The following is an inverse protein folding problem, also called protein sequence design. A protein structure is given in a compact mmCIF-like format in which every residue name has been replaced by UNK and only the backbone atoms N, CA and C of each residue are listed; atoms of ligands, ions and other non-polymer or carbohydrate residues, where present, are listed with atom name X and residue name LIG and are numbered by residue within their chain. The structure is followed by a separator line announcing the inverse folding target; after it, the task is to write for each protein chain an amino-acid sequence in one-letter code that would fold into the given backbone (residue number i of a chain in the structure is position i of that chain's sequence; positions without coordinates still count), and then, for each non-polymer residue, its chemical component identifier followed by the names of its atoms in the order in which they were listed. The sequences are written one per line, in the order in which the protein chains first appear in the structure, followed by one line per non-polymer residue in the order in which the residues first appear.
data_IF_902748594739
#
_entry.id   IF_902748594739
#
_cell.length_a   1.000
_cell.length_b   1.000
_cell.length_c   1.000
_cell.angle_alpha   90.00
_cell.angle_beta   90.00
_cell.angle_gamma   90.00
#
_symmetry.space_group_name_H-M   'P 1'
#
loop_
_entity.id
_entity.type
_entity.pdbx_description
1 polymer ?
#
# COMPACT_ATOMS: atom_id res chain seq x y z
N UNK A 1 21.48 -8.59 -4.54
CA UNK A 1 22.33 -7.58 -4.14
C UNK A 1 23.65 -8.48 -3.24
N UNK A 2 24.69 -8.40 -2.87
CA UNK A 2 25.54 -8.91 -1.86
C UNK A 2 26.10 -8.02 -0.89
N UNK A 3 25.32 -8.01 0.40
CA UNK A 3 25.49 -7.15 1.44
C UNK A 3 27.27 -6.79 2.03
N UNK A 4 27.69 -5.60 1.47
CA UNK A 4 29.08 -5.49 1.81
C UNK A 4 29.06 -5.02 3.60
N UNK A 5 30.25 -4.96 3.55
CA UNK A 5 30.51 -4.65 5.59
C UNK A 5 29.37 -2.93 5.48
N UNK A 6 30.09 -2.29 4.69
CA UNK A 6 29.91 -0.62 4.78
C UNK A 6 28.58 -0.74 4.63
N UNK A 7 27.54 -1.18 4.26
CA UNK A 7 26.26 -1.83 4.46
C UNK A 7 25.55 -2.20 5.36
N UNK A 8 26.10 -3.15 6.11
CA UNK A 8 25.83 -3.97 7.18
C UNK A 8 26.15 -2.83 8.84
N UNK A 9 27.22 -1.97 8.49
CA UNK A 9 28.25 -1.12 9.09
C UNK A 9 26.79 -0.03 9.22
N UNK A 10 26.25 0.76 8.00
CA UNK A 10 25.82 1.87 8.40
C UNK A 10 24.35 0.94 8.93
N UNK A 11 23.81 0.42 8.32
CA UNK A 11 22.46 -0.44 8.55
C UNK A 11 22.19 -0.44 10.72
N UNK A 12 23.30 -0.75 10.93
CA UNK A 12 23.51 -0.74 12.45
C UNK A 12 23.84 0.87 13.34
N UNK A 13 24.06 1.49 12.48
CA UNK A 13 24.56 2.97 12.71
C UNK A 13 23.15 3.61 12.59
N UNK A 14 22.40 3.18 11.33
CA UNK A 14 20.85 4.43 11.92
C UNK A 14 19.69 3.37 12.55
N UNK A 15 20.01 2.08 12.61
CA UNK A 15 19.39 1.13 13.58
C UNK A 15 18.08 0.60 12.35
N UNK A 16 18.73 0.30 11.42
CA UNK A 16 17.53 -0.24 10.17
C UNK A 16 16.93 -1.48 10.52
N UNK A 17 15.25 -1.20 10.11
CA UNK A 17 14.37 -2.70 10.74
C UNK A 17 14.40 -3.21 9.31
N UNK A 18 14.71 -2.66 8.06
CA UNK A 18 14.85 -3.58 7.20
C UNK A 18 15.82 -4.59 6.57
N UNK A 19 16.90 -5.04 7.99
CA UNK A 19 18.07 -5.78 7.80
C UNK A 19 17.73 -6.84 8.39
N UNK A 20 16.98 -6.72 10.13
CA UNK A 20 16.34 -7.46 10.55
C UNK A 20 16.31 -8.99 9.68
N UNK A 21 16.98 -9.94 10.64
CA UNK A 21 16.96 -11.37 10.08
C UNK A 21 17.69 -11.53 9.34
N UNK A 22 18.86 -10.34 8.45
CA UNK A 22 19.70 -10.47 7.16
C UNK A 22 21.25 -10.70 7.72
N UNK A 23 21.43 -10.13 8.85
CA UNK A 23 22.55 -10.46 9.96
C UNK A 23 22.66 -9.85 10.82
N UNK A 24 23.63 -10.60 11.75
CA UNK A 24 23.97 -9.95 13.07
C UNK A 24 24.86 -9.54 13.33
N UNK A 25 25.23 -8.65 14.03
CA UNK A 25 26.26 -7.67 14.69
C UNK A 25 27.38 -8.21 15.81
N UNK A 26 28.47 -8.94 15.74
CA UNK A 26 29.44 -8.82 16.51
C UNK A 26 30.41 -8.02 17.09
N UNK A 27 30.13 -7.67 18.52
CA UNK A 27 31.01 -7.16 18.75
C UNK A 27 32.22 -7.47 19.40
N UNK A 28 33.54 -7.30 19.18
CA UNK A 28 35.24 -7.87 19.23
C UNK A 28 35.49 -7.21 20.44
N UNK A 29 35.65 -6.45 21.10
CA UNK A 29 35.92 -6.28 22.07
C UNK A 29 34.76 -6.40 23.95
N UNK A 30 33.42 -6.27 23.46
CA UNK A 30 32.42 -6.90 24.52
C UNK A 30 31.74 -8.60 24.26
N UNK A 31 32.40 -9.13 23.31
CA UNK A 31 32.16 -10.76 23.17
C UNK A 31 30.44 -10.63 23.23
N UNK A 32 29.82 -9.54 22.52
CA UNK A 32 28.05 -9.41 22.68
C UNK A 32 27.96 -9.35 20.70
N UNK A 33 26.82 -10.03 20.60
CA UNK A 33 26.10 -10.24 19.18
C UNK A 33 24.92 -9.04 19.70
N UNK A 34 24.16 -8.10 18.32
CA UNK A 34 23.24 -7.25 18.39
C UNK A 34 22.71 -7.33 16.98
N UNK A 35 20.94 -7.40 16.90
CA UNK A 35 20.90 -7.09 15.75
C UNK A 35 21.02 -5.72 15.46
N UNK A 36 20.57 -5.26 13.84
CA UNK A 36 20.67 -4.12 13.46
C UNK A 36 19.70 -3.19 13.83
N UNK A 37 18.73 -3.25 14.33
CA UNK A 37 17.62 -2.54 14.68
C UNK A 37 18.10 -2.12 16.69
N UNK A 38 19.17 -2.51 17.24
CA UNK A 38 19.63 -2.37 18.57
C UNK A 38 19.61 -1.26 19.06
N UNK A 39 19.17 -0.73 19.95
CA UNK A 39 19.07 0.63 20.24
C UNK A 39 20.70 0.98 21.02
N UNK A 40 21.38 -0.44 21.82
CA UNK A 40 22.62 -0.20 22.04
C UNK A 40 23.82 0.83 21.70
N UNK A 41 24.63 1.50 22.22
CA UNK A 41 26.01 2.48 21.99
C UNK A 41 26.57 1.67 20.83
N UNK A 42 26.36 2.18 19.64
CA UNK A 42 27.20 1.48 18.26
C UNK A 42 28.50 1.50 17.98
N UNK A 43 29.62 0.45 18.65
CA UNK A 43 30.56 0.81 18.47
C UNK A 43 31.55 0.92 17.10
N UNK A 44 32.70 0.91 17.17
CA UNK A 44 33.45 0.89 15.97
C UNK A 44 33.65 0.30 14.82
N UNK A 45 33.87 0.47 13.56
CA UNK A 45 34.02 -0.29 12.48
C UNK A 45 34.71 -1.53 12.67
N UNK A 46 36.01 -1.19 13.28
CA UNK A 46 36.96 -1.94 13.66
C UNK A 46 36.80 -3.05 14.30
N UNK A 47 35.89 -2.73 15.45
CA UNK A 47 35.54 -3.65 16.36
C UNK A 47 33.83 -4.68 16.40
N UNK A 48 33.70 -4.24 14.98
CA UNK A 48 32.30 -5.50 14.42
C UNK A 48 33.39 -6.24 13.36
N UNK A 49 32.52 -7.57 13.39
CA UNK A 49 32.61 -8.15 12.25
C UNK A 49 30.64 -8.93 12.34
N UNK A 50 30.57 -9.51 10.70
CA UNK A 50 28.78 -9.35 11.06
C UNK A 50 28.67 -10.98 10.37
N UNK A 51 27.65 -11.50 10.95
CA UNK A 51 27.27 -13.07 10.44
C UNK A 51 25.88 -13.23 10.08
N UNK A 52 25.82 -14.38 9.29
CA UNK A 52 24.20 -14.79 8.69
C UNK A 52 23.21 -14.94 9.82
N UNK A 53 23.71 -15.80 10.70
CA UNK A 53 23.13 -16.33 12.12
C UNK A 53 23.42 -16.14 13.27
N UNK A 54 22.30 -16.19 14.68
CA UNK A 54 22.56 -16.31 15.64
C UNK A 54 23.65 -17.34 15.84
N UNK A 55 23.19 -18.28 15.60
CA UNK A 55 24.32 -19.67 15.64
C UNK A 55 25.97 -19.69 15.16
N UNK A 56 26.29 -18.77 14.07
CA UNK A 56 27.62 -18.45 14.14
C UNK A 56 28.03 -17.86 14.90
N UNK A 57 27.14 -16.47 15.76
CA UNK A 57 27.94 -15.97 16.93
C UNK A 57 28.16 -16.70 18.28
N UNK A 58 27.27 -17.69 18.22
CA UNK A 58 27.44 -18.32 19.60
C UNK A 58 28.50 -19.14 19.00
N UNK A 59 29.03 -20.10 18.08
CA UNK A 59 29.95 -20.61 18.12
C UNK A 59 31.35 -19.99 17.91
N UNK A 60 31.42 -18.79 17.10
CA UNK A 60 32.13 -17.98 17.87
C UNK A 60 32.80 -17.46 19.47
N UNK A 61 31.51 -17.91 20.18
CA UNK A 61 31.74 -17.35 21.65
C UNK A 61 31.13 -16.12 22.10
N UNK A 62 30.01 -15.57 21.07
CA UNK A 62 29.51 -14.19 21.50
C UNK A 62 28.59 -14.37 22.39
N UNK A 63 28.34 -13.91 23.26
CA UNK A 63 27.01 -13.55 24.04
C UNK A 63 26.11 -12.80 23.60
N UNK A 64 24.56 -12.70 23.63
CA UNK A 64 23.40 -12.60 23.08
C UNK A 64 23.23 -11.05 24.13
N UNK A 65 22.57 -9.80 23.18
CA UNK A 65 22.73 -8.84 23.64
C UNK A 65 22.00 -8.79 24.39
N UNK A 66 21.46 -8.34 26.08
CA UNK A 66 20.38 -8.16 27.03
C UNK A 66 19.82 -6.64 26.45
N UNK A 67 19.89 -5.68 25.66
CA UNK A 67 19.03 -4.87 25.05
C UNK A 67 18.01 -5.51 23.78
N UNK A 68 18.88 -5.47 22.97
CA UNK A 68 17.84 -6.32 21.50
C UNK A 68 17.26 -7.73 21.58
N UNK A 69 18.00 -8.60 22.84
CA UNK A 69 17.67 -9.50 22.94
C UNK A 69 17.68 -10.43 21.59
N UNK A 70 18.82 -10.93 21.46
CA UNK A 70 18.76 -11.17 19.55
C UNK A 70 18.67 -12.82 19.70
N UNK A 71 18.65 -13.26 20.39
CA UNK A 71 18.29 -14.87 20.47
C UNK A 71 16.23 -15.00 20.84
N UNK A 72 15.81 -14.09 21.58
CA UNK A 72 14.30 -13.75 21.20
C UNK A 72 14.26 -13.41 19.62
N UNK A 73 13.14 -15.04 19.38
CA UNK A 73 12.42 -14.61 18.00
C UNK A 73 11.82 -13.18 18.16
N UNK A 74 12.02 -12.05 17.30
CA UNK A 74 11.78 -10.85 17.28
C UNK A 74 9.91 -10.32 16.78
N UNK A 75 9.01 -12.08 16.30
CA UNK A 75 7.90 -11.86 16.21
C UNK A 75 7.70 -13.52 16.87
N UNK A 76 7.19 -13.72 17.71
CA UNK A 76 6.38 -14.63 18.48
C UNK A 76 5.45 -13.20 18.52
N UNK A 77 4.44 -13.22 17.65
CA UNK A 77 3.06 -12.53 17.97
C UNK A 77 2.66 -12.97 18.96
N UNK A 78 1.91 -12.29 20.05
CA UNK A 78 1.33 -12.76 21.10
C UNK A 78 0.34 -13.76 20.77
N UNK A 79 -0.03 -14.93 21.68
CA UNK A 79 -0.97 -15.69 20.99
C UNK A 79 -2.16 -14.89 20.85
N UNK A 80 -2.65 -13.96 21.71
CA UNK A 80 -4.10 -13.16 21.10
C UNK A 80 -3.79 -12.82 20.00
N UNK A 81 -2.79 -12.20 19.87
CA UNK A 81 -2.75 -11.53 18.37
C UNK A 81 -2.86 -12.84 17.19
N UNK A 82 -2.13 -13.65 17.38
CA UNK A 82 -1.72 -15.25 16.54
C UNK A 82 -3.43 -15.61 16.19
N UNK A 83 -4.26 -15.87 17.09
CA UNK A 83 -5.46 -16.20 17.44
C UNK A 83 -6.39 -15.53 16.23
N UNK A 84 -6.63 -14.39 16.22
CA UNK A 84 -6.74 -13.10 15.75
C UNK A 84 -6.34 -13.22 14.36
N UNK A 85 -4.85 -13.19 14.00
CA UNK A 85 -4.60 -13.66 12.23
C UNK A 85 -5.02 -14.85 11.32
N UNK A 86 -4.75 -16.14 12.57
CA UNK A 86 -5.74 -17.06 12.41
C UNK A 86 -7.19 -17.13 11.97
N UNK A 87 -8.11 -16.29 12.61
CA UNK A 87 -9.38 -16.53 12.47
C UNK A 87 -9.95 -15.47 10.86
N UNK A 88 -8.51 -14.54 10.70
CA UNK A 88 -8.71 -13.58 9.30
C UNK A 88 -8.23 -14.28 8.31
N UNK A 89 -7.02 -15.43 8.52
CA UNK A 89 -7.01 -15.96 7.20
C UNK A 89 -7.73 -17.32 7.07
N UNK A 90 -8.83 -17.98 8.29
CA UNK A 90 -9.86 -18.38 7.70
C UNK A 90 -10.81 -18.33 6.95
N UNK A 91 -11.05 -17.46 7.51
CA UNK A 91 -12.26 -16.24 7.37
C UNK A 91 -11.73 -14.31 6.62
N UNK A 92 -11.07 -14.63 5.29
CA UNK A 92 -10.85 -13.28 4.95
C UNK A 92 -11.86 -12.00 5.02
N UNK A 93 -13.45 -12.23 5.03
CA UNK A 93 -14.28 -11.43 5.13
C UNK A 93 -14.51 -10.76 6.26
N UNK A 94 -13.53 -11.23 7.42
CA UNK A 94 -14.12 -11.29 8.79
C UNK A 94 -13.56 -9.18 9.10
N UNK A 95 -13.82 -8.76 10.07
CA UNK A 95 -13.56 -6.95 10.15
C UNK A 95 -13.52 -7.30 11.88
N UNK A 96 -12.87 -6.90 12.42
CA UNK A 96 -12.37 -6.79 14.06
C UNK A 96 -12.81 -5.55 13.85
N UNK A 97 -13.30 -4.90 14.53
CA UNK A 97 -13.52 -3.42 15.34
C UNK A 97 -13.02 -3.47 16.61
N UNK A 98 -12.76 -2.19 17.37
CA UNK A 98 -12.14 -2.15 18.14
C UNK A 98 -13.11 -2.88 19.50
N UNK A 99 -14.23 -3.40 19.68
CA UNK A 99 -15.43 -3.84 20.44
C UNK A 99 -15.17 -5.19 20.41
N UNK A 100 -15.04 -5.74 19.08
CA UNK A 100 -14.63 -7.23 18.95
C UNK A 100 -13.28 -7.38 19.36
N UNK A 101 -12.37 -6.76 19.34
CA UNK A 101 -11.13 -6.99 19.76
C UNK A 101 -11.05 -6.82 21.64
N UNK A 102 -11.95 -5.94 22.53
CA UNK A 102 -12.29 -5.90 23.59
C UNK A 102 -12.78 -7.46 23.73
N UNK A 103 -13.96 -7.84 23.57
CA UNK A 103 -14.70 -8.87 23.98
C UNK A 103 -13.93 -10.33 23.89
N UNK A 104 -12.34 -10.08 23.42
CA UNK A 104 -11.20 -11.27 22.98
C UNK A 104 -10.14 -10.44 24.18
N UNK A 105 -10.54 -9.80 24.65
CA UNK A 105 -9.30 -9.30 25.73
C UNK A 105 -8.31 -8.59 25.24
N UNK A 106 -8.11 -8.52 24.07
CA UNK A 106 -7.38 -7.61 22.97
C UNK A 106 -7.61 -5.87 23.25
N UNK A 107 -6.75 -5.19 24.36
CA UNK A 107 -6.92 -3.71 23.98
C UNK A 107 -6.61 -3.33 22.71
N UNK A 108 -7.03 -2.31 22.23
CA UNK A 108 -7.19 -1.60 20.90
C UNK A 108 -6.07 -1.10 20.40
N UNK A 109 -5.35 0.00 21.61
CA UNK A 109 -4.60 0.95 21.01
C UNK A 109 -3.50 -0.36 21.48
N UNK A 110 -2.81 -1.13 21.88
CA UNK A 110 -1.96 -2.35 22.41
C UNK A 110 -1.36 -2.82 21.21
N UNK A 111 -2.54 -3.80 20.53
CA UNK A 111 -1.96 -4.49 18.88
C UNK A 111 -1.84 -3.15 17.59
N UNK A 112 -2.51 -2.20 17.82
CA UNK A 112 -2.50 -1.11 17.04
C UNK A 112 -0.86 -0.74 17.34
N UNK A 113 -0.30 -0.03 18.43
CA UNK A 113 1.20 0.23 18.31
C UNK A 113 1.81 -0.84 18.39
N UNK A 114 1.16 -2.59 18.64
CA UNK A 114 2.12 -3.42 17.98
C UNK A 114 2.36 -3.67 16.50
N UNK A 115 1.49 -3.31 16.12
CA UNK A 115 1.39 -3.27 14.30
C UNK A 115 2.60 -2.57 13.48
N UNK A 116 1.74 -1.17 14.30
CA UNK A 116 2.85 0.05 14.07
C UNK A 116 4.36 -0.46 14.11
N UNK A 117 4.69 -1.12 15.12
CA UNK A 117 6.14 -1.38 15.78
C UNK A 117 6.65 -2.21 14.77
N UNK A 118 5.67 -3.24 14.36
CA UNK A 118 6.53 -4.65 13.75
C UNK A 118 6.23 -4.88 12.51
N UNK A 119 5.21 -3.95 11.81
CA UNK A 119 4.96 -3.76 10.18
C UNK A 119 4.76 -2.47 9.62
N UNK A 120 4.96 -1.48 10.24
CA UNK A 120 4.53 -0.04 10.46
C UNK A 120 3.32 -0.10 9.72
N UNK A 121 2.77 -0.54 9.64
CA UNK A 121 1.22 -0.15 9.55
C UNK A 121 -0.07 -0.41 10.77
N UNK A 122 -0.87 -0.08 10.56
CA UNK A 122 -2.13 -0.46 11.80
C UNK A 122 -2.50 -1.38 11.54
N UNK A 123 -3.17 -2.31 12.70
CA UNK A 123 -4.10 -3.64 12.55
C UNK A 123 -5.16 -3.14 11.48
N UNK A 124 -5.52 -2.22 11.86
CA UNK A 124 -6.89 -1.94 10.90
C UNK A 124 -6.19 -1.93 8.88
N UNK A 125 -5.37 -1.43 8.89
CA UNK A 125 -4.64 -1.56 7.58
C UNK A 125 -4.23 -3.08 7.57
N UNK A 126 -3.78 -3.62 8.01
CA UNK A 126 -3.26 -4.88 8.11
C UNK A 126 -4.26 -5.62 7.77
N UNK A 127 -5.62 -5.70 8.33
CA UNK A 127 -6.74 -6.38 8.15
C UNK A 127 -7.24 -6.36 6.78
N UNK A 128 -7.23 -4.33 6.29
CA UNK A 128 -7.63 -4.19 4.95
C UNK A 128 -6.92 -4.88 4.14
N UNK A 129 -5.35 -5.18 3.60
CA UNK A 129 -4.59 -5.44 2.56
C UNK A 129 -4.87 -6.85 2.83
N UNK A 130 -4.99 -7.49 4.07
CA UNK A 130 -5.38 -9.22 4.43
C UNK A 130 -6.06 -9.67 3.43
N UNK A 131 -7.37 -8.38 3.47
CA UNK A 131 -8.54 -8.88 2.77
C UNK A 131 -8.39 -9.19 1.39
N UNK A 132 -7.96 -7.94 0.93
CA UNK A 132 -7.58 -7.71 -0.73
C UNK A 132 -6.87 -8.99 -1.06
N UNK A 133 -5.39 -9.09 -0.61
CA UNK A 133 -4.76 -9.93 -0.77
C UNK A 133 -5.47 -11.64 -0.74
N UNK A 134 -6.03 -12.06 0.25
CA UNK A 134 -6.67 -13.29 -0.06
C UNK A 134 -8.26 -13.09 -0.87
N UNK A 135 -8.69 -12.13 -1.81
CA UNK A 135 -9.73 -12.03 -2.71
C UNK A 135 -8.50 -12.53 -4.35
N UNK A 136 -7.44 -11.51 -4.04
CA UNK A 136 -6.45 -11.43 -5.31
C UNK A 136 -5.94 -12.96 -5.42
N UNK A 137 -5.53 -13.89 -4.38
CA UNK A 137 -5.10 -15.02 -4.20
C UNK A 137 -5.71 -15.91 -4.68
N UNK A 138 -7.14 -16.36 -4.35
CA UNK A 138 -8.22 -17.14 -4.53
C UNK A 138 -8.14 -16.99 -6.06
N UNK A 139 -8.48 -15.64 -6.70
CA UNK A 139 -8.62 -15.44 -8.00
C UNK A 139 -7.82 -16.08 -9.24
N UNK A 140 -6.28 -15.77 -8.74
CA UNK A 140 -4.82 -16.37 -9.18
C UNK A 140 -4.60 -17.53 -9.08
N UNK A 141 -4.73 -18.44 -7.92
CA UNK A 141 -4.94 -19.72 -7.84
C UNK A 141 -5.74 -20.52 -8.63
N UNK A 142 -6.64 -20.00 -9.20
CA UNK A 142 -7.72 -20.54 -9.89
C UNK A 142 -8.26 -22.05 -9.42
N UNK A 143 -8.97 -21.91 -8.40
CA UNK A 143 -9.40 -22.95 -8.23
C UNK A 143 -10.27 -23.22 -8.80
N UNK A 144 -9.76 -24.93 -9.03
CA UNK A 144 -10.37 -25.44 -10.56
C UNK A 144 -11.57 -26.06 -9.84
N UNK A 145 -12.71 -25.58 -10.10
CA UNK A 145 -13.64 -26.56 -10.38
C UNK A 145 -13.09 -27.45 -11.35
N UNK A 146 -12.80 -28.96 -11.25
CA UNK A 146 -12.82 -29.96 -11.88
C UNK A 146 -13.51 -31.06 -10.94
N UNK A 147 -14.74 -30.46 -11.51
CA UNK A 147 -15.37 -31.06 -12.52
C UNK A 147 -16.58 -30.35 -13.42
N UNK A 148 -16.85 -30.72 -14.59
CA UNK A 148 -17.70 -29.96 -15.87
C UNK A 148 -17.42 -28.54 -16.22
N UNK A 149 -15.83 -28.53 -16.77
CA UNK A 149 -15.43 -27.72 -17.87
C UNK A 149 -15.72 -28.42 -19.48
N UNK A 150 -16.08 -29.57 -19.58
CA UNK A 150 -16.28 -30.67 -20.92
C UNK A 150 -18.08 -31.11 -21.30
N UNK A 151 -18.46 -30.90 -20.34
CA UNK A 151 -19.44 -31.42 -21.24
C UNK A 151 -20.95 -30.94 -20.26
N UNK A 152 -22.22 -31.06 -21.35
CA UNK A 152 -23.26 -29.83 -21.01
C UNK A 152 -23.49 -28.59 -20.30
N UNK A 153 -23.03 -27.34 -21.53
CA UNK A 153 -24.17 -26.70 -21.41
C UNK A 153 -24.94 -25.30 -20.59
N UNK A 154 -23.61 -25.41 -19.43
CA UNK A 154 -23.58 -24.53 -18.63
C UNK A 154 -22.76 -23.26 -18.92
N UNK A 155 -22.64 -22.32 -19.73
CA UNK A 155 -21.99 -20.57 -19.68
C UNK A 155 -22.32 -19.50 -19.31
N UNK A 156 -21.80 -19.33 -17.58
CA UNK A 156 -21.03 -18.10 -17.42
C UNK A 156 -21.04 -17.90 -15.75
N UNK A 157 -19.76 -16.82 -15.51
CA UNK A 157 -18.87 -15.89 -14.91
C UNK A 157 -19.90 -16.15 -13.04
N UNK A 158 -20.62 -17.16 -12.75
CA UNK A 158 -20.68 -17.57 -11.82
C UNK A 158 -20.20 -17.12 -10.17
N UNK A 159 -18.63 -18.47 -10.56
CA UNK A 159 -17.98 -18.59 -9.43
C UNK A 159 -17.05 -17.18 -8.81
N UNK A 160 -16.94 -16.69 -10.34
CA UNK A 160 -15.80 -15.31 -10.18
C UNK A 160 -16.76 -14.52 -9.23
N UNK A 161 -18.08 -14.01 -9.45
CA UNK A 161 -19.37 -13.37 -8.52
C UNK A 161 -19.03 -13.43 -7.28
N UNK A 162 -19.27 -14.55 -7.03
CA UNK A 162 -19.36 -14.71 -5.26
C UNK A 162 -18.01 -14.99 -4.08
N UNK A 163 -16.66 -14.64 -4.64
CA UNK A 163 -15.81 -14.63 -3.71
C UNK A 163 -15.65 -13.17 -3.67
N UNK A 164 -15.84 -12.52 -5.13
CA UNK A 164 -15.64 -10.98 -4.96
C UNK A 164 -16.92 -10.04 -4.14
N UNK A 165 -17.58 -10.81 -4.55
CA UNK A 165 -19.07 -9.68 -3.94
C UNK A 165 -19.33 -11.00 -2.22
N UNK A 166 -18.48 -11.57 -1.63
CA UNK A 166 -18.64 -11.61 -0.23
C UNK A 166 -17.49 -10.72 0.29
N UNK A 167 -16.47 -10.05 0.03
CA UNK A 167 -15.53 -9.65 0.15
C UNK A 167 -15.70 -7.80 0.11
N UNK A 168 -16.34 -7.47 -1.21
CA UNK A 168 -16.33 -5.88 -1.73
C UNK A 168 -17.83 -5.44 -2.53
N UNK A 169 -18.83 -7.00 -2.23
CA UNK A 169 -20.29 -6.29 -2.01
C UNK A 169 -20.61 -6.17 -3.14
N UNK A 170 -19.88 -6.38 -4.27
CA UNK A 170 -20.57 -5.87 -5.95
C UNK A 170 -20.57 -7.60 -6.35
N UNK A 171 -22.09 -7.65 -7.02
CA UNK A 171 -21.77 -8.83 -7.91
C UNK A 171 -22.44 -8.51 -9.03
N UNK A 172 -21.54 -9.09 -9.97
CA UNK A 172 -22.18 -9.02 -11.52
C UNK A 172 -23.59 -9.25 -11.57
N UNK A 173 -24.11 -8.44 -12.17
CA UNK A 173 -26.07 -8.71 -12.68
C UNK A 173 -25.98 -9.03 -13.50
N UNK A 174 -26.50 -10.45 -13.87
CA UNK A 174 -26.68 -10.87 -15.11
C UNK A 174 -27.50 -10.17 -16.27
N UNK A 175 -26.99 -9.08 -16.45
CA UNK A 175 -27.42 -7.73 -17.53
C UNK A 175 -26.66 -8.08 -18.72
N UNK A 176 -27.23 -8.26 -19.86
CA UNK A 176 -26.54 -8.27 -21.22
C UNK A 176 -25.79 -6.95 -21.97
N UNK A 177 -25.80 -6.04 -20.81
CA UNK A 177 -24.88 -4.70 -20.90
C UNK A 177 -24.20 -4.12 -19.94
N UNK A 178 -24.14 -4.70 -18.60
CA UNK A 178 -22.89 -4.49 -17.89
C UNK A 178 -21.40 -4.32 -18.14
N UNK A 179 -20.84 -3.10 -18.06
CA UNK A 179 -19.40 -2.73 -18.31
C UNK A 179 -18.65 -3.58 -17.59
N UNK A 180 -17.32 -3.78 -18.20
CA UNK A 180 -16.27 -4.21 -17.45
C UNK A 180 -15.22 -3.19 -16.95
N UNK A 181 -15.25 -3.29 -15.78
CA UNK A 181 -13.72 -2.79 -14.94
C UNK A 181 -12.44 -3.72 -15.03
N UNK A 182 -11.19 -4.37 -15.61
CA UNK A 182 -10.25 -4.74 -15.17
C UNK A 182 -9.77 -4.33 -14.06
N UNK A 183 -9.26 -5.05 -13.52
CA UNK A 183 -8.11 -4.68 -12.24
C UNK A 183 -6.67 -5.67 -12.17
N UNK A 184 -5.82 -4.78 -11.87
CA UNK A 184 -4.45 -5.19 -11.91
C UNK A 184 -4.07 -4.65 -10.30
N UNK A 185 -3.06 -5.90 -9.81
CA UNK A 185 -2.15 -5.20 -8.81
C UNK A 185 -0.81 -4.82 -9.22
N UNK A 186 -0.43 -3.48 -8.89
CA UNK A 186 0.96 -3.14 -8.82
C UNK A 186 1.43 -2.92 -8.26
N UNK A 187 3.14 -3.73 -8.12
CA UNK A 187 3.89 -2.84 -7.17
C UNK A 187 4.99 -1.43 -6.95
N UNK A 188 4.79 -0.52 -6.35
CA UNK A 188 5.82 0.38 -6.43
C UNK A 188 6.31 0.55 -4.77
N UNK A 189 7.95 1.47 -5.42
CA UNK A 189 8.55 1.86 -3.61
C UNK A 189 7.23 2.32 -2.57
N UNK A 190 6.40 2.73 -3.14
CA UNK A 190 5.52 3.70 -2.28
C UNK A 190 4.60 2.14 -1.18
N UNK A 191 4.33 1.02 -1.97
CA UNK A 191 3.71 -0.15 -1.36
C UNK A 191 2.77 -0.61 -2.95
N UNK A 192 2.09 -1.42 -2.59
CA UNK A 192 0.78 -2.12 -3.58
C UNK A 192 0.14 -1.39 -3.83
N UNK A 193 -0.09 -1.03 -4.99
CA UNK A 193 -1.24 -0.31 -5.64
C UNK A 193 -2.58 -1.02 -6.07
N UNK A 194 -3.21 -1.16 -6.31
CA UNK A 194 -4.62 -1.57 -7.06
C UNK A 194 -4.91 -0.82 -8.33
N UNK A 195 -4.73 -1.12 -9.42
CA UNK A 195 -5.45 -0.51 -10.74
C UNK A 195 -6.24 -1.09 -11.26
N UNK A 196 -7.43 0.21 -11.57
CA UNK A 196 -8.41 -0.81 -12.00
C UNK A 196 -8.44 -0.02 -13.31
N UNK A 197 -9.31 -0.55 -14.95
CA UNK A 197 -9.50 0.02 -15.88
C UNK A 197 -10.56 0.06 -16.80
N UNK A 198 -11.16 0.85 -17.75
CA UNK A 198 -11.95 -0.17 -18.89
C UNK A 198 -11.38 -0.12 -20.06
N UNK A 199 -12.35 -0.03 -21.06
CA UNK A 199 -11.86 0.15 -22.71
C UNK A 199 -11.33 1.54 -22.27
N UNK A 200 -12.16 2.71 -21.90
CA UNK A 200 -11.61 4.53 -21.91
C UNK A 200 -10.18 4.51 -21.09
N UNK A 201 -10.15 4.30 -20.33
CA UNK A 201 -8.57 3.88 -19.64
C UNK A 201 -8.56 3.80 -18.22
N UNK A 202 -7.55 4.19 -17.99
CA UNK A 202 -7.35 3.82 -16.08
C UNK A 202 -8.82 4.66 -14.99
N UNK A 203 -9.24 4.39 -14.44
CA UNK A 203 -10.16 4.71 -14.08
C UNK A 203 -9.96 4.61 -12.30
N UNK A 204 -9.06 3.91 -11.64
CA UNK A 204 -8.61 3.91 -9.79
C UNK A 204 -7.31 3.46 -10.38
N UNK A 205 -6.73 4.08 -9.52
CA UNK A 205 -5.15 3.76 -9.08
C UNK A 205 -5.13 4.33 -7.32
N UNK A 206 -4.90 3.05 -6.61
CA UNK A 206 -5.13 3.22 -4.87
C UNK A 206 -4.20 2.44 -4.46
N UNK A 207 -3.74 2.84 -3.26
CA UNK A 207 -2.69 2.00 -2.07
C UNK A 207 -3.67 1.58 -1.46
N UNK A 208 -3.30 -0.08 -1.55
CA UNK A 208 -4.35 -1.00 -1.19
C UNK A 208 -4.40 -1.23 0.60
N UNK A 209 -3.81 -0.07 1.25
CA UNK A 209 -3.56 0.01 2.07
C UNK A 209 -4.64 1.14 2.74
N UNK A 210 -4.98 1.86 1.38
CA UNK A 210 -6.26 3.29 1.96
C UNK A 210 -7.42 2.56 2.49
N UNK A 211 -7.94 3.51 3.27
CA UNK A 211 -9.10 3.24 4.19
C UNK A 211 -10.73 3.31 3.43
N UNK A 212 -10.54 3.78 2.18
CA UNK A 212 -11.84 3.63 1.67
C UNK A 212 -11.68 3.16 0.82
N UNK A 213 -10.79 2.16 0.28
CA UNK A 213 -10.60 1.69 -1.18
C UNK A 213 -11.76 0.10 -1.42
N UNK A 214 -12.49 0.04 -0.23
CA UNK A 214 -13.13 -0.94 -0.93
C UNK A 214 -14.84 -0.50 -1.08
N UNK A 215 -14.99 0.99 -0.46
CA UNK A 215 -15.38 1.74 -0.96
C UNK A 215 -15.98 2.49 -1.92
N UNK A 216 -14.28 2.89 -2.92
CA UNK A 216 -14.40 3.37 -4.00
C UNK A 216 -14.63 2.17 -5.19
N UNK A 217 -14.02 1.17 -4.67
CA UNK A 217 -14.18 0.07 -5.71
C UNK A 217 -15.91 -0.62 -5.88
N UNK A 218 -15.97 -0.34 -4.39
CA UNK A 218 -18.15 -0.29 -5.12
C UNK A 218 -18.60 1.08 -5.53
N UNK A 219 -18.36 2.18 -4.99
CA UNK A 219 -18.58 3.53 -5.77
C UNK A 219 -18.38 3.37 -7.42
N UNK A 220 -17.28 2.73 -7.73
CA UNK A 220 -17.01 2.79 -9.28
C UNK A 220 -17.29 1.72 -10.10
N UNK A 221 -17.72 0.85 -9.62
CA UNK A 221 -18.35 -0.40 -10.05
C UNK A 221 -20.31 0.08 -10.15
N UNK A 222 -20.72 0.88 -9.15
CA UNK A 222 -21.72 1.24 -8.82
C UNK A 222 -21.77 2.59 -10.22
N UNK A 223 -21.42 3.44 -10.49
CA UNK A 223 -21.20 4.52 -11.26
C UNK A 223 -21.09 4.32 -12.25
N UNK A 224 -20.07 3.58 -12.94
CA UNK A 224 -19.89 2.94 -14.46
C UNK A 224 -21.14 1.81 -14.73
N UNK A 225 -21.75 0.99 -13.81
CA UNK A 225 -22.59 0.41 -14.24
C UNK A 225 -22.27 -1.24 -14.65
N UNK A 226 -20.77 -1.64 -13.93
CA UNK A 226 -19.67 -2.59 -14.12
C UNK A 226 -19.49 -3.22 -13.26
N UNK A 227 -18.95 -4.84 -13.74
CA UNK A 227 -18.50 -5.47 -12.97
C UNK A 227 -16.83 -5.30 -13.01
N UNK A 228 -16.41 -5.55 -11.80
CA UNK A 228 -15.16 -5.54 -11.71
C UNK A 228 -14.25 -7.13 -11.69
N UNK A 229 -13.68 -7.18 -12.94
CA UNK A 229 -13.17 -8.66 -13.25
C UNK A 229 -11.54 -8.12 -12.96
N UNK A 230 -10.63 -9.52 -12.22
CA UNK A 230 -9.20 -9.53 -12.68
C UNK A 230 -8.85 -9.93 -13.82
N UNK A 231 -8.37 -9.04 -14.52
CA UNK A 231 -7.78 -8.87 -16.64
C UNK A 231 -6.69 -8.17 -16.59
N UNK A 232 -6.08 -8.47 -17.60
CA UNK A 232 -5.21 -7.52 -18.32
C UNK A 232 -5.41 -6.72 -19.05
N UNK A 233 -5.79 -5.32 -18.90
CA UNK A 233 -6.68 -4.49 -19.39
C UNK A 233 -5.33 -3.57 -20.29
N UNK A 234 -5.28 -3.03 -21.76
CA UNK A 234 -4.13 -2.74 -22.56
C UNK A 234 -3.51 -1.74 -21.78
N UNK A 235 -4.26 -0.66 -20.78
CA UNK A 235 -3.70 0.15 -20.15
C UNK A 235 -2.34 0.11 -19.34
N UNK A 236 -2.33 -1.15 -18.92
CA UNK A 236 -1.82 -1.54 -17.82
C UNK A 236 -0.35 -1.62 -17.76
N UNK A 237 -0.16 -2.42 -19.19
CA UNK A 237 1.58 -2.28 -19.61
C UNK A 237 2.09 -1.03 -19.23
N UNK A 238 1.15 0.30 -20.12
CA UNK A 238 1.74 1.69 -20.02
C UNK A 238 1.89 1.85 -18.69
N UNK A 239 0.80 2.01 -17.99
CA UNK A 239 0.64 2.54 -16.38
C UNK A 239 2.15 1.80 -15.74
N UNK A 240 2.49 0.19 -15.58
CA UNK A 240 3.59 -0.03 -14.73
C UNK A 240 4.81 0.27 -15.80
N UNK A 241 5.17 1.20 -16.99
CA UNK A 241 5.94 1.39 -17.45
C UNK A 241 6.37 2.81 -17.43
N UNK A 242 5.53 3.56 -17.32
CA UNK A 242 5.41 5.04 -17.04
C UNK A 242 5.29 5.38 -15.42
N UNK A 243 4.85 3.94 -14.59
CA UNK A 243 5.01 4.55 -13.02
C UNK A 243 6.70 4.22 -12.99
N UNK A 244 7.25 3.55 -13.14
CA UNK A 244 8.37 2.80 -13.04
C UNK A 244 9.31 4.44 -13.60
N UNK A 245 9.43 4.75 -14.75
CA UNK A 245 9.74 6.14 -15.13
C UNK A 245 9.65 6.72 -14.10
N UNK A 246 8.18 7.23 -13.59
CA UNK A 246 8.62 8.56 -13.06
C UNK A 246 8.96 8.02 -11.49
N UNK A 247 9.05 7.12 -10.54
CA UNK A 247 9.58 6.28 -9.48
C UNK A 247 11.08 6.56 -9.94
N UNK A 248 11.67 6.08 -11.29
CA UNK A 248 13.22 6.54 -11.90
C UNK A 248 13.71 7.89 -11.88
N UNK A 249 12.45 8.73 -11.80
CA UNK A 249 13.16 9.93 -12.14
C UNK A 249 13.12 10.68 -13.65
N UNK A 250 12.58 10.11 -14.22
CA UNK A 250 12.69 9.71 -15.92
C UNK A 250 11.41 10.65 -16.43
N UNK A 251 10.21 10.08 -15.81
CA UNK A 251 9.45 10.82 -16.25
C UNK A 251 8.55 11.93 -15.40
N UNK A 252 7.97 13.07 -16.16
CA UNK A 252 7.47 14.10 -15.92
C UNK A 252 5.94 13.90 -16.00
N UNK A 253 5.45 13.50 -16.91
CA UNK A 253 3.87 13.54 -17.35
C UNK A 253 4.11 12.44 -17.83
N UNK A 254 2.41 12.07 -17.43
CA UNK A 254 1.60 10.71 -17.78
C UNK A 254 1.00 11.19 -18.78
N UNK A 255 1.19 10.36 -19.88
CA UNK A 255 0.12 9.85 -21.73
C UNK A 255 -0.83 8.67 -21.83
N UNK A 256 -1.39 8.67 -20.40
CA UNK A 256 -2.23 6.86 -19.92
C UNK A 256 -3.74 7.44 -19.96
N UNK A 257 -4.33 7.39 -20.95
CA UNK A 257 -5.62 7.71 -20.59
C UNK A 257 -6.33 7.11 -19.56
N UNK A 258 -7.08 8.12 -19.21
CA UNK A 258 -7.98 8.38 -17.65
C UNK A 258 -8.96 8.54 -17.83
N UNK A 259 -10.10 7.50 -17.10
CA UNK A 259 -11.46 7.80 -17.37
C UNK A 259 -12.09 7.59 -15.65
N UNK A 260 -12.86 9.21 -15.68
CA UNK A 260 -12.55 9.91 -14.39
C UNK A 260 -14.35 10.09 -14.20
N UNK A 261 -14.87 8.81 -13.73
CA UNK A 261 -16.46 9.01 -13.49
C UNK A 261 -16.64 10.07 -11.98
N UNK A 262 -17.14 11.68 -12.15
CA UNK A 262 -17.57 12.52 -11.81
C UNK A 262 -18.32 13.31 -11.53
N UNK A 263 -18.46 14.36 -11.13
CA UNK A 263 -19.69 15.64 -11.59
C UNK A 263 -18.55 16.65 -12.28
N UNK A 264 -19.56 17.67 -13.01
CA UNK A 264 -18.68 18.36 -14.00
C UNK A 264 -17.52 19.07 -12.64
N UNK A 265 -18.01 19.51 -11.66
CA UNK A 265 -17.14 20.64 -10.49
C UNK A 265 -15.90 19.71 -10.35
N UNK A 266 -16.11 18.14 -10.01
CA UNK A 266 -15.21 17.25 -9.79
C UNK A 266 -14.28 17.07 -11.02
N UNK A 267 -14.50 16.92 -12.26
CA UNK A 267 -13.61 16.75 -13.19
C UNK A 267 -12.72 18.39 -13.85
N UNK A 268 -13.63 19.40 -13.39
CA UNK A 268 -12.76 20.50 -13.44
C UNK A 268 -12.00 20.69 -12.76
N UNK A 269 -11.96 20.33 -10.83
CA UNK A 269 -11.00 20.38 -10.05
C UNK A 269 -9.63 19.38 -10.33
N UNK A 270 -10.40 18.18 -11.00
CA UNK A 270 -9.10 17.20 -11.18
C UNK A 270 -8.41 17.39 -12.26
N UNK A 271 -8.78 17.96 -13.25
CA UNK A 271 -8.35 18.53 -14.85
C UNK A 271 -7.54 19.62 -13.91
N UNK A 272 -7.62 20.37 -13.36
CA UNK A 272 -6.69 21.85 -12.46
C UNK A 272 -5.61 20.91 -11.88
N UNK A 273 -6.28 19.88 -11.41
CA UNK A 273 -5.08 18.98 -10.37
C UNK A 273 -3.71 18.83 -11.74
N UNK A 274 -3.99 18.34 -13.06
CA UNK A 274 -2.90 17.63 -14.02
C UNK A 274 -2.16 18.89 -14.76
N UNK A 275 -2.91 19.94 -14.61
CA UNK A 275 -2.37 20.87 -15.21
C UNK A 275 -0.96 21.54 -14.19
N UNK A 276 -1.06 21.33 -12.69
CA UNK A 276 0.23 21.47 -12.02
C UNK A 276 1.07 20.74 -12.31
N UNK A 277 2.49 21.71 -12.74
CA UNK A 277 3.44 20.88 -12.94
C UNK A 277 4.21 19.98 -12.27
N UNK A 278 5.07 19.08 -13.04
CA UNK A 278 5.75 18.20 -12.36
C UNK A 278 6.98 19.37 -11.03
N UNK A 279 7.47 19.05 -10.13
CA UNK A 279 8.13 19.57 -9.11
C UNK A 279 7.40 20.70 -8.32
N UNK A 280 6.20 21.22 -9.08
CA UNK A 280 5.53 22.40 -8.03
C UNK A 280 4.21 22.43 -7.83
N UNK A 281 4.10 22.72 -6.57
CA UNK A 281 2.34 22.82 -5.91
C UNK A 281 2.39 24.20 -6.01
N UNK A 282 0.71 24.05 -5.62
CA UNK A 282 -0.31 24.98 -5.44
C UNK A 282 -0.80 24.56 -4.19
N UNK A 283 -1.60 26.03 -3.30
CA UNK A 283 -2.64 25.74 -2.19
C UNK A 283 -3.84 25.58 -2.78
N UNK A 284 -4.88 25.26 -1.76
CA UNK A 284 -6.24 24.41 -2.28
C UNK A 284 -6.92 25.84 -2.73
N UNK A 285 -6.10 27.36 -2.25
CA UNK A 285 -6.94 28.58 -2.95
C UNK A 285 -6.57 28.78 -4.14
N UNK A 286 -5.45 28.73 -4.33
CA UNK A 286 -5.01 29.06 -5.98
C UNK A 286 -5.44 27.64 -6.87
N UNK A 287 -5.77 26.54 -6.65
CA UNK A 287 -6.56 25.66 -7.09
C UNK A 287 -7.92 26.17 -6.89
N UNK A 288 -9.08 26.71 -6.27
CA UNK A 288 -10.25 27.31 -6.20
C UNK A 288 -9.98 28.41 -7.36
N UNK A 289 -9.33 29.53 -7.10
CA UNK A 289 -9.17 30.59 -8.24
C UNK A 289 -8.60 30.14 -9.45
N UNK A 290 -7.81 28.72 -9.92
CA UNK A 290 -7.66 28.01 -11.62
C UNK A 290 -8.82 27.61 -11.90
N UNK A 291 -9.89 27.15 -10.52
CA UNK A 291 -11.20 26.61 -11.73
C UNK A 291 -12.22 27.73 -11.41
N UNK A 292 -11.94 28.76 -11.49
CA UNK A 292 -12.95 30.32 -11.19
C UNK A 292 -14.01 29.88 -10.48
N UNK A 293 -13.50 29.69 -9.01
CA UNK A 293 -14.44 29.37 -7.77
C UNK A 293 -13.81 29.64 -6.67
N UNK A 294 -13.08 30.98 -6.49
CA UNK A 294 -12.57 31.15 -5.16
C UNK A 294 -13.19 30.94 -3.94
N UNK A 295 -14.64 30.98 -3.90
CA UNK A 295 -15.38 30.86 -2.34
C UNK A 295 -15.66 29.31 -2.10
N UNK A 296 -14.96 28.43 -3.05
CA UNK A 296 -15.08 26.75 -3.20
C UNK A 296 -14.13 26.09 -2.49
N UNK A 297 -13.05 26.85 -2.26
CA UNK A 297 -12.23 26.55 -1.29
C UNK A 297 -12.03 25.01 -0.38
N UNK A 298 -13.34 24.78 0.32
CA UNK A 298 -13.42 23.64 0.79
C UNK A 298 -13.69 22.53 0.07
N UNK A 299 -15.17 22.75 -0.75
CA UNK A 299 -15.37 21.96 -1.98
C UNK A 299 -14.25 21.32 -3.25
N UNK A 300 -13.03 22.07 -3.24
CA UNK A 300 -11.93 21.62 -3.81
C UNK A 300 -11.32 20.83 -2.78
N UNK A 301 -11.13 20.89 -1.94
CA UNK A 301 -10.24 20.30 -0.58
C UNK A 301 -11.24 18.62 -0.81
N UNK A 302 -12.52 18.82 -0.84
CA UNK A 302 -13.17 17.67 -0.75
C UNK A 302 -13.08 16.58 -2.28
N UNK A 303 -13.00 17.69 -3.30
CA UNK A 303 -13.34 17.28 -4.58
C UNK A 303 -12.09 16.47 -5.17
N UNK A 304 -10.58 17.21 -4.48
CA UNK A 304 -9.14 16.12 -4.51
C UNK A 304 -8.82 15.08 -3.32
N UNK A 305 -9.97 15.24 -2.36
CA UNK A 305 -10.01 13.81 -1.83
C UNK A 305 -11.00 13.25 -2.11
N UNK A 306 -11.85 12.93 -3.55
CA UNK A 306 -12.51 12.11 -4.12
C UNK A 306 -11.62 11.35 -5.07
N UNK A 307 -10.98 11.93 -5.58
CA UNK A 307 -9.45 11.88 -6.31
C UNK A 307 -9.19 10.46 -6.35
N UNK A 308 -9.33 9.32 -7.09
CA UNK A 308 -9.17 7.69 -7.42
C UNK A 308 -8.00 7.10 -7.81
N UNK A 309 -7.31 8.21 -8.17
CA UNK A 309 -5.95 8.08 -9.19
C UNK A 309 -4.94 8.65 -8.95
N UNK A 310 -4.30 7.90 -7.40
CA UNK A 310 -3.72 8.51 -7.15
C UNK A 310 -2.14 8.60 -8.05
N UNK A 311 -1.16 9.58 -7.69
CA UNK A 311 0.19 9.74 -8.62
C UNK A 311 -0.34 10.56 -10.12
N UNK A 312 -1.02 9.92 -10.97
CA UNK A 312 -1.49 9.97 -12.15
C UNK A 312 -2.46 11.48 -12.00
N UNK A 313 -3.30 11.51 -11.88
CA UNK A 313 -4.24 12.70 -11.27
C UNK A 313 -3.46 13.48 -9.78
N UNK A 314 -2.41 14.44 -9.42
CA UNK A 314 -1.40 14.65 -8.55
C UNK A 314 -1.79 15.65 -7.87
N UNK A 315 -2.83 14.90 -7.14
CA UNK A 315 -3.31 15.71 -5.63
C UNK A 315 -2.56 16.01 -4.65
N UNK A 316 -1.40 14.98 -4.57
CA UNK A 316 0.07 15.52 -3.70
C UNK A 316 0.79 16.81 -4.06
N UNK A 317 0.65 17.58 -5.25
CA UNK A 317 0.39 18.05 -5.82
C UNK A 317 0.31 20.18 -4.98
N UNK A 318 -1.00 19.74 -4.05
CA UNK A 318 -2.06 20.12 -3.35
C UNK A 318 -1.53 20.70 -1.90
N UNK A 319 -1.05 21.61 -1.20
CA UNK A 319 -0.46 21.50 -0.11
C UNK A 319 -1.84 23.10 0.76
N UNK A 320 -1.23 23.32 2.27
CA UNK A 320 -1.86 23.96 2.68
C UNK A 320 -1.30 25.43 2.85
N UNK A 321 -2.13 26.49 2.60
CA UNK A 321 -1.47 27.81 2.08
C UNK A 321 -0.56 28.53 3.32
N UNK A 322 -0.22 27.77 4.36
CA UNK A 322 0.79 27.91 5.43
C UNK A 322 2.45 26.71 5.04
N UNK A 323 1.95 26.29 3.75
CA UNK A 323 3.10 25.54 3.60
C UNK A 323 2.93 24.04 4.10
N UNK A 324 1.93 23.12 4.69
CA UNK A 324 2.06 22.39 5.48
C UNK A 324 1.36 21.44 4.96
N UNK A 325 1.87 20.02 4.70
CA UNK A 325 1.11 19.03 4.29
C UNK A 325 -0.20 18.44 4.91
N UNK A 326 -0.61 18.64 4.50
CA UNK A 326 -2.25 18.44 4.90
C UNK A 326 -3.34 17.34 3.95
N UNK A 327 -3.78 16.60 4.37
CA UNK A 327 -4.51 15.53 3.57
C UNK A 327 -3.83 15.07 2.59
N UNK A 328 -3.63 13.68 2.73
CA UNK A 328 -3.80 12.82 1.46
C UNK A 328 -4.42 10.90 1.73
N UNK A 329 -4.78 10.57 0.54
CA UNK A 329 -5.80 10.00 0.47
C UNK A 329 -4.65 8.40 0.64
N UNK A 330 -3.58 8.69 0.19
CA UNK A 330 -2.49 7.75 1.17
C UNK A 330 -1.31 7.61 1.90
N UNK A 331 -2.11 8.83 2.38
CA UNK A 331 -1.26 9.26 4.08
C UNK A 331 0.05 10.01 3.59
N UNK A 332 0.13 11.26 4.69
CA UNK A 332 1.46 11.80 4.50
C UNK A 332 2.45 11.31 4.13
N UNK A 333 2.85 10.14 4.91
CA UNK A 333 4.07 9.73 4.18
C UNK A 333 4.46 9.95 2.54
N UNK A 334 3.46 9.33 1.85
CA UNK A 334 3.84 8.92 0.80
C UNK A 334 4.01 10.17 -0.48
N UNK A 335 3.01 11.04 0.43
CA UNK A 335 2.50 12.44 -0.08
C UNK A 335 4.11 13.31 -0.01
N UNK A 336 4.67 13.35 1.05
CA UNK A 336 6.00 13.55 1.36
C UNK A 336 7.09 13.39 -0.06
N UNK A 337 7.30 11.78 0.05
CA UNK A 337 7.92 11.08 -0.67
C UNK A 337 8.14 11.63 -2.37
N UNK A 338 6.60 12.05 -2.78
CA UNK A 338 6.62 12.37 -4.00
C UNK A 338 7.22 13.44 -4.18
N UNK A 339 6.84 14.21 -3.20
CA UNK A 339 7.02 16.02 -3.35
C UNK A 339 8.69 15.99 -3.54
N UNK A 340 9.30 15.39 -2.60
CA UNK A 340 10.51 15.45 -2.28
C UNK A 340 11.32 14.61 -3.69
N UNK A 341 10.48 13.50 -4.39
CA UNK A 341 11.11 13.06 -5.66
C UNK A 341 11.28 13.71 -6.85
N UNK A 342 9.87 14.70 -6.73
CA UNK A 342 9.59 15.43 -8.05
C UNK A 342 10.82 16.97 -7.82
N UNK A 343 10.41 17.18 -6.80
CA UNK A 343 11.18 18.51 -6.39
C UNK A 343 13.20 18.39 -6.38
N UNK A 344 13.63 16.88 -6.43
CA UNK A 344 14.63 16.48 -6.83
C UNK A 344 15.38 16.16 -8.38
N UNK A 345 14.52 15.54 -8.90
CA UNK A 345 14.61 15.83 -10.47
C UNK A 345 13.70 16.69 -11.08
N UNK A 346 12.74 17.89 -11.05
CA UNK A 346 12.47 18.92 -11.68
C UNK A 346 12.99 20.04 -11.98
N UNK A 347 14.77 19.70 -11.25
CA UNK A 347 15.52 20.80 -11.57
C UNK A 347 16.38 20.89 -13.11
#
# INVERSE_FOLDING_TARGET
MKLTVEIMYKAIVEKDTSFEGVFFTAVKTTGIFCRPSCTARKPKLENVEFFKTSKECILKGYRPCKVCNPLKTLNQMPKEYQQIINELSADPSLKFKDYDLKQKGIEPSQIRRWFIKNHGITFQAYQRMFRINSAFKKIQNGERVTHTAFETGFESLSGFGDSFKNIFGVSPKNGKHQSIIELKRIETPLGTMLACATNQGICLLEFTDRKMLETELKSIAKLLNATIIQGNNKHFELLEKQLDEYFAGQRMTFDIPLHTPGTVFQNKVWAALQSIPYGQTISYKEQAIAIESPESVRAVANANGMNRISILIPCHRVIGSDGQLTGYGGGLWRKKYLLELEEKNGR
#
